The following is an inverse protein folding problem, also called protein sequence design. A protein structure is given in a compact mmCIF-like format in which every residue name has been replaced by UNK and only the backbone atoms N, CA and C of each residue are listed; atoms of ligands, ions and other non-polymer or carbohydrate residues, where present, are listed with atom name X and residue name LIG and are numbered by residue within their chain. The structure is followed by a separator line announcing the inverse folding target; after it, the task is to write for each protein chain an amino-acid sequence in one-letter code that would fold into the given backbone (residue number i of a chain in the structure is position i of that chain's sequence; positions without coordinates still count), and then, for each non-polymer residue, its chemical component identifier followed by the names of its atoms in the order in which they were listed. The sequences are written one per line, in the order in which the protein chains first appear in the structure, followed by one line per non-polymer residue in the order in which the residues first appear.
data_IF_185556615222
#
_entry.id   IF_185556615222
#
_cell.length_a   1.000
_cell.length_b   1.000
_cell.length_c   1.000
_cell.angle_alpha   90.00
_cell.angle_beta   90.00
_cell.angle_gamma   90.00
#
_symmetry.space_group_name_H-M   'P 1'
#
loop_
_entity.id
_entity.type
_entity.pdbx_description
1 polymer ?
#
# COMPACT_ATOMS: atom_id res chain seq x y z
N UNK A 1 22.74 -1.44 25.06
CA UNK A 1 21.64 -0.82 24.62
C UNK A 1 21.29 -1.96 23.33
N UNK A 2 20.36 -2.70 23.45
CA UNK A 2 19.70 -3.22 22.54
C UNK A 2 18.95 -2.58 21.48
N UNK A 3 19.57 -2.18 20.54
CA UNK A 3 19.06 -1.55 19.17
C UNK A 3 17.58 -2.36 19.09
N UNK A 4 16.16 -2.24 19.30
CA UNK A 4 15.13 -2.61 18.82
C UNK A 4 14.82 -2.04 17.68
N UNK A 5 15.70 -3.21 16.22
CA UNK A 5 15.60 -2.83 14.93
C UNK A 5 13.90 -2.31 14.52
N UNK A 6 14.06 -1.44 14.12
CA UNK A 6 12.10 -1.21 13.24
C UNK A 6 12.27 -1.77 11.85
N UNK A 7 12.10 -3.20 11.95
CA UNK A 7 12.63 -4.40 11.02
C UNK A 7 11.03 -3.76 10.20
N UNK A 8 10.77 -3.00 9.41
CA UNK A 8 10.17 -2.94 8.16
C UNK A 8 9.37 -4.06 7.35
N UNK A 9 8.83 -4.26 7.22
CA UNK A 9 8.11 -5.48 6.69
C UNK A 9 7.46 -6.60 6.56
N UNK A 10 7.17 -7.32 5.81
CA UNK A 10 6.47 -8.29 5.57
C UNK A 10 6.72 -9.56 5.95
N UNK A 11 8.24 -9.77 6.58
CA UNK A 11 8.94 -10.48 7.42
C UNK A 11 9.48 -10.18 9.26
N UNK A 12 8.60 -9.12 9.35
CA UNK A 12 8.39 -9.06 10.99
C UNK A 12 7.56 -8.61 11.48
N UNK A 13 7.07 -10.03 11.69
CA UNK A 13 5.68 -10.48 12.37
C UNK A 13 5.42 -9.20 13.61
N UNK A 14 4.80 -8.43 13.70
CA UNK A 14 4.17 -7.39 14.98
C UNK A 14 3.79 -8.38 15.78
N UNK A 15 5.57 -8.98 16.54
CA UNK A 15 5.36 -9.52 17.81
C UNK A 15 4.83 -8.87 18.91
N UNK A 16 3.58 -9.19 19.30
CA UNK A 16 3.54 -8.48 20.57
C UNK A 16 4.49 -8.74 21.48
N UNK A 17 4.86 -8.41 22.28
CA UNK A 17 5.94 -8.77 23.56
C UNK A 17 4.91 -8.17 24.62
N UNK A 18 5.34 -9.49 25.55
CA UNK A 18 4.51 -9.66 26.91
C UNK A 18 4.84 -8.21 27.55
N UNK A 19 3.60 -7.87 28.38
CA UNK A 19 3.41 -6.39 28.58
C UNK A 19 4.16 -6.30 30.17
N UNK A 20 4.21 -7.20 30.98
CA UNK A 20 4.72 -7.77 32.21
C UNK A 20 6.39 -7.56 31.98
N UNK A 21 6.73 -8.51 31.13
CA UNK A 21 7.89 -8.26 30.72
C UNK A 21 8.78 -6.94 30.28
N UNK A 22 8.32 -6.43 29.26
CA UNK A 22 8.27 -4.89 28.60
C UNK A 22 8.29 -3.90 29.75
N UNK A 23 7.69 -3.67 30.81
CA UNK A 23 7.28 -3.03 32.04
C UNK A 23 8.64 -3.40 32.73
N UNK A 24 9.40 -4.48 33.07
CA UNK A 24 10.25 -4.72 34.43
C UNK A 24 11.67 -4.29 33.39
N UNK A 25 11.59 -4.61 32.15
CA UNK A 25 12.67 -4.10 31.50
C UNK A 25 12.68 -2.67 31.67
N UNK A 26 11.89 -1.74 31.54
CA UNK A 26 11.65 -0.51 31.84
C UNK A 26 11.69 0.18 33.16
N UNK A 27 11.66 -1.05 33.95
CA UNK A 27 12.03 0.00 35.40
C UNK A 27 13.49 -0.62 35.56
N UNK A 28 14.28 -1.99 35.47
CA UNK A 28 15.36 -1.77 35.49
C UNK A 28 16.08 -0.66 34.37
N UNK A 29 15.53 -0.01 33.49
CA UNK A 29 16.12 1.02 32.78
C UNK A 29 16.04 2.56 33.51
N UNK A 30 14.78 2.63 34.11
CA UNK A 30 14.69 3.85 35.05
C UNK A 30 15.36 4.14 36.56
N UNK A 31 15.69 2.74 36.62
CA UNK A 31 16.60 2.97 38.30
C UNK A 31 17.93 3.40 37.68
N UNK A 32 18.80 3.53 36.89
CA UNK A 32 19.79 4.04 36.23
C UNK A 32 19.83 4.59 35.29
N UNK A 33 18.45 5.49 35.00
CA UNK A 33 18.52 6.94 33.97
C UNK A 33 17.23 7.24 33.52
N UNK A 34 17.21 7.91 32.18
CA UNK A 34 15.76 8.40 31.83
C UNK A 34 15.82 7.60 30.63
N UNK A 35 14.47 7.78 30.43
CA UNK A 35 13.67 6.58 29.38
C UNK A 35 13.37 7.63 27.88
N UNK A 36 13.36 7.36 26.80
CA UNK A 36 12.84 7.61 25.67
C UNK A 36 11.95 6.41 24.69
N UNK A 37 10.50 6.41 25.37
CA UNK A 37 10.13 5.44 24.46
C UNK A 37 9.44 5.68 23.03
N UNK A 38 10.33 4.80 21.86
CA UNK A 38 9.75 5.06 20.58
C UNK A 38 9.34 3.29 20.24
N UNK A 39 8.14 3.59 19.69
CA UNK A 39 7.47 4.22 19.72
C UNK A 39 6.14 4.35 20.85
N UNK A 40 5.56 5.20 21.28
CA UNK A 40 4.78 5.32 22.36
C UNK A 40 3.06 4.76 21.53
N UNK A 41 2.93 5.79 20.44
CA UNK A 41 1.94 5.58 19.31
C UNK A 41 2.43 5.40 18.21
N UNK A 42 1.96 4.18 17.36
CA UNK A 42 2.85 4.37 16.08
C UNK A 42 2.22 5.16 14.91
N UNK A 43 0.65 4.90 14.97
CA UNK A 43 -0.49 5.93 13.77
C UNK A 43 -0.41 4.91 12.45
N UNK A 44 -1.11 5.89 11.51
CA UNK A 44 -0.75 5.16 10.42
C UNK A 44 -0.03 5.96 9.19
N UNK A 45 0.14 5.11 7.97
CA UNK A 45 1.16 5.49 7.05
C UNK A 45 0.05 5.70 5.57
N UNK A 46 -0.86 6.88 6.15
CA UNK A 46 -1.82 7.20 5.09
C UNK A 46 -1.46 7.61 3.85
N UNK A 47 -2.00 7.40 2.64
CA UNK A 47 -1.42 7.54 1.26
C UNK A 47 -0.60 6.37 0.90
N UNK A 48 0.34 7.04 0.40
CA UNK A 48 1.91 6.39 0.01
C UNK A 48 2.63 6.81 0.49
N UNK A 49 2.51 7.10 1.79
CA UNK A 49 3.63 7.92 2.84
C UNK A 49 4.59 6.65 3.91
N UNK A 50 4.10 5.27 3.24
CA UNK A 50 4.94 4.45 4.17
C UNK A 50 6.69 4.81 3.65
N UNK A 51 7.55 4.41 3.97
CA UNK A 51 8.73 3.90 3.71
C UNK A 51 9.12 2.40 3.11
N UNK A 52 10.25 2.35 3.36
CA UNK A 52 11.07 1.02 2.84
C UNK A 52 12.49 0.53 3.55
N UNK A 53 12.51 -0.79 3.87
CA UNK A 53 14.17 -1.08 3.86
C UNK A 53 14.38 -1.46 2.84
N UNK A 54 15.71 -1.68 2.56
CA UNK A 54 16.61 -2.56 1.63
C UNK A 54 17.83 -2.90 1.50
N UNK A 55 17.96 -4.04 2.60
CA UNK A 55 19.35 -4.45 2.71
C UNK A 55 19.63 -6.09 1.57
N UNK A 56 18.97 -6.86 1.91
CA UNK A 56 19.26 -8.12 1.14
C UNK A 56 17.59 -8.38 -0.15
N UNK A 57 16.68 -7.53 0.71
CA UNK A 57 15.57 -7.56 -0.35
C UNK A 57 14.80 -6.42 0.16
N UNK A 58 14.02 -5.59 -0.55
CA UNK A 58 13.09 -4.35 -0.46
C UNK A 58 11.73 -5.08 0.60
N UNK A 59 12.24 -4.28 1.55
CA UNK A 59 11.10 -4.68 2.47
C UNK A 59 9.71 -3.41 3.10
N UNK A 60 8.94 -2.77 1.84
CA UNK A 60 7.91 -1.80 2.26
C UNK A 60 7.16 -1.50 3.50
N UNK A 61 6.70 -1.10 4.60
CA UNK A 61 6.36 -0.47 5.52
C UNK A 61 5.18 -0.79 5.28
N UNK A 62 4.38 -1.25 5.96
CA UNK A 62 2.71 -1.63 6.11
C UNK A 62 1.85 -0.17 6.12
N UNK A 63 0.73 -0.19 5.86
CA UNK A 63 -0.47 1.27 6.06
C UNK A 63 -0.11 1.22 7.56
N UNK A 64 -0.48 0.18 8.84
CA UNK A 64 -0.39 0.49 10.03
C UNK A 64 0.96 0.29 10.39
N UNK A 65 1.19 1.53 11.13
CA UNK A 65 2.67 1.59 11.73
C UNK A 65 2.39 1.29 13.91
N UNK A 66 1.41 0.38 13.90
CA UNK A 66 1.25 -0.06 15.51
C UNK A 66 2.50 -0.85 15.21
N UNK A 67 3.45 -1.15 16.02
CA UNK A 67 4.71 -1.89 16.67
C UNK A 67 4.46 -2.78 17.88
N UNK A 68 2.81 -2.88 18.65
CA UNK A 68 3.34 -3.47 20.07
C UNK A 68 3.08 -2.39 20.65
N UNK A 69 2.90 -0.96 20.41
CA UNK A 69 3.51 0.65 21.24
C UNK A 69 2.03 0.36 22.34
N UNK A 70 2.53 1.18 23.18
CA UNK A 70 1.78 1.33 24.49
C UNK A 70 0.61 1.87 23.67
N UNK A 71 0.03 3.01 22.99
CA UNK A 71 -1.43 3.02 22.50
C UNK A 71 -1.48 2.58 21.14
N UNK A 72 -2.58 1.61 20.72
CA UNK A 72 -2.99 1.14 19.70
C UNK A 72 -2.89 1.98 18.11
N UNK A 73 -3.22 1.86 17.12
CA UNK A 73 -3.34 2.77 16.26
C UNK A 73 -4.42 3.31 15.76
N UNK A 74 -5.65 3.35 16.48
CA UNK A 74 -6.98 4.01 16.99
C UNK A 74 -6.38 4.89 18.27
N UNK A 75 -5.63 4.65 19.16
CA UNK A 75 -5.37 5.34 20.05
C UNK A 75 -5.72 5.01 21.50
N UNK A 76 -6.56 3.98 21.49
CA UNK A 76 -6.93 2.87 22.75
C UNK A 76 -5.51 2.20 23.40
N UNK A 77 -5.90 1.98 24.66
CA UNK A 77 -4.96 1.86 25.87
C UNK A 77 -5.05 0.47 26.04
N UNK A 78 -3.65 0.04 25.68
CA UNK A 78 -3.14 -1.27 25.83
C UNK A 78 -2.90 -1.78 27.06
N UNK A 79 -2.61 -2.96 27.30
CA UNK A 79 -2.50 -3.59 28.76
C UNK A 79 -0.90 -2.98 28.88
N UNK A 80 -0.18 -3.12 27.95
CA UNK A 80 1.30 -2.41 27.66
C UNK A 80 1.35 -1.00 28.37
N UNK A 81 0.33 -0.04 28.03
CA UNK A 81 0.36 1.23 28.37
C UNK A 81 0.23 1.18 30.29
N UNK A 82 -0.82 0.41 30.51
CA UNK A 82 -1.27 -0.15 31.76
C UNK A 82 0.10 -0.24 32.41
N UNK A 83 0.97 -1.13 31.75
CA UNK A 83 1.92 -1.89 32.48
C UNK A 83 2.99 -0.73 32.86
N UNK A 84 3.07 0.22 31.64
CA UNK A 84 4.40 1.03 32.11
C UNK A 84 4.22 2.33 32.86
N UNK A 85 2.56 2.57 32.81
CA UNK A 85 2.41 3.90 33.87
C UNK A 85 2.44 3.76 35.14
N UNK A 86 2.13 1.68 35.56
CA UNK A 86 2.49 1.62 36.93
C UNK A 86 4.04 1.42 36.92
N UNK A 87 5.27 1.19 35.87
CA UNK A 87 6.56 1.51 36.61
C UNK A 87 6.86 2.25 36.80
N UNK A 88 6.48 3.76 35.75
CA UNK A 88 6.55 4.87 35.70
C UNK A 88 6.38 5.88 37.49
N UNK A 89 4.94 5.73 37.65
CA UNK A 89 4.75 5.82 39.02
C UNK A 89 5.40 5.50 39.98
N UNK A 90 6.75 4.49 39.97
CA UNK A 90 7.44 4.59 41.14
C UNK A 90 8.74 4.78 41.04
N UNK A 91 9.41 5.59 40.13
CA UNK A 91 10.32 6.56 39.75
C UNK A 91 9.96 7.74 39.84
N UNK A 92 8.82 8.09 39.29
CA UNK A 92 8.03 9.70 39.11
C UNK A 92 6.59 9.89 39.35
N UNK A 93 6.41 11.21 39.81
CA UNK A 93 5.06 11.57 39.88
C UNK A 93 4.02 11.61 38.69
N UNK A 94 2.94 10.74 38.48
CA UNK A 94 2.44 10.77 36.93
C UNK A 94 1.11 11.80 37.65
N UNK A 95 1.07 13.07 36.71
CA UNK A 95 0.22 14.01 36.40
C UNK A 95 -1.18 12.87 36.42
N UNK A 96 -2.45 13.84 37.02
CA UNK A 96 -3.75 12.98 36.88
C UNK A 96 -4.39 13.47 35.44
N UNK A 97 -4.31 12.49 34.56
CA UNK A 97 -5.06 13.21 32.89
C UNK A 97 -6.47 12.56 33.12
N UNK A 98 -7.13 13.48 32.31
CA UNK A 98 -8.61 12.67 31.54
C UNK A 98 -8.38 12.09 30.44
N UNK A 99 -8.27 11.24 30.14
CA UNK A 99 -8.73 10.51 28.96
C UNK A 99 -10.29 11.07 28.22
N UNK A 100 -9.85 11.18 26.91
CA UNK A 100 -10.77 11.50 26.37
C UNK A 100 -11.65 10.21 25.95
N UNK A 101 -12.72 9.73 26.43
CA UNK A 101 -13.27 8.52 26.20
C UNK A 101 -14.61 8.49 25.40
N UNK A 102 -14.82 9.61 24.91
CA UNK A 102 -15.95 10.30 23.70
C UNK A 102 -15.20 9.56 22.50
N UNK A 103 -14.30 9.02 21.95
CA UNK A 103 -13.74 8.14 20.69
C UNK A 103 -14.89 6.93 20.90
N UNK A 104 -15.95 7.00 19.32
CA UNK A 104 -16.61 5.68 19.31
C UNK A 104 -16.38 4.86 18.49
N UNK A 105 -16.32 3.70 18.51
CA UNK A 105 -15.65 2.29 17.88
C UNK A 105 -17.02 2.29 17.12
N UNK A 106 -17.35 2.49 16.16
CA UNK A 106 -17.86 2.01 15.24
C UNK A 106 -17.77 0.71 13.93
N UNK A 107 -18.64 -0.33 14.34
CA UNK A 107 -18.66 -1.38 13.02
C UNK A 107 -19.67 -0.82 12.05
N UNK A 108 -19.81 -0.85 11.04
CA UNK A 108 -20.76 -0.40 9.63
C UNK A 108 -21.70 -2.00 9.01
N UNK A 109 -20.52 -2.83 9.00
CA UNK A 109 -20.91 -4.26 8.46
C UNK A 109 -20.47 -4.45 7.42
N UNK A 110 -21.52 -5.30 6.36
CA UNK A 110 -20.39 -5.63 4.89
C UNK A 110 -21.32 -4.42 3.89
N UNK A 111 -20.80 -4.07 3.05
CA UNK A 111 -20.78 -3.33 1.84
C UNK A 111 -20.79 -4.27 0.53
N UNK A 112 -21.17 -4.33 -0.36
CA UNK A 112 -21.66 -4.64 -1.93
C UNK A 112 -20.91 -4.07 -2.39
N UNK A 113 -19.70 -3.90 -3.28
CA UNK A 113 -19.59 -3.12 -4.56
C UNK A 113 -20.85 -3.10 -5.71
N UNK A 114 -20.85 -1.45 -6.16
CA UNK A 114 -22.00 -1.59 -6.65
C UNK A 114 -21.50 -0.85 -8.01
N UNK A 115 -20.14 -0.44 -8.58
CA UNK A 115 -19.32 -0.20 -9.41
C UNK A 115 -18.13 -0.62 -10.08
N UNK A 116 -17.43 -0.99 -11.06
CA UNK A 116 -16.35 -1.18 -11.31
C UNK A 116 -15.88 -0.54 -12.58
N UNK A 117 -14.90 -0.17 -12.67
CA UNK A 117 -13.86 0.54 -13.71
C UNK A 117 -12.17 -0.08 -14.00
N UNK A 118 -12.08 -0.59 -14.85
CA UNK A 118 -10.84 -1.28 -15.27
C UNK A 118 -9.71 0.28 -14.94
N UNK A 119 -8.40 0.13 -14.85
CA UNK A 119 -7.30 0.85 -14.95
C UNK A 119 -6.86 0.93 -16.35
N UNK A 120 -7.67 0.28 -17.16
CA UNK A 120 -7.22 0.65 -18.80
C UNK A 120 -8.18 2.12 -19.16
N UNK A 121 -9.20 1.77 -19.23
CA UNK A 121 -10.72 2.03 -19.28
C UNK A 121 -10.21 3.65 -18.51
N UNK A 122 -9.83 3.97 -17.59
CA UNK A 122 -10.02 5.03 -16.98
C UNK A 122 -8.66 5.87 -16.86
N UNK A 123 -7.18 5.74 -17.45
CA UNK A 123 -6.71 6.24 -17.84
C UNK A 123 -6.48 7.78 -17.96
N UNK A 124 -7.84 7.80 -19.27
CA UNK A 124 -7.80 9.55 -19.52
C UNK A 124 -7.75 10.23 -18.78
N UNK A 125 -8.84 9.70 -17.89
CA UNK A 125 -9.40 10.66 -16.81
C UNK A 125 -8.59 10.89 -15.47
N UNK A 126 -7.02 10.05 -15.40
CA UNK A 126 -6.72 9.63 -14.11
C UNK A 126 -4.75 10.56 -14.56
N UNK A 127 -5.02 10.25 -15.56
CA UNK A 127 -3.54 11.57 -15.85
C UNK A 127 -3.78 11.66 -17.80
N UNK A 128 -2.73 12.33 -17.86
CA UNK A 128 -2.40 12.44 -19.40
C UNK A 128 -1.05 11.75 -19.66
N UNK A 129 -1.08 11.05 -20.91
CA UNK A 129 -0.12 10.00 -21.59
C UNK A 129 1.00 11.17 -22.38
N UNK A 130 2.16 10.81 -21.82
CA UNK A 130 3.45 11.13 -21.99
C UNK A 130 3.91 10.51 -23.21
N UNK A 131 4.33 10.85 -24.39
CA UNK A 131 5.10 10.42 -25.37
C UNK A 131 6.87 10.08 -25.19
N UNK A 132 7.32 8.78 -25.44
CA UNK A 132 9.10 8.65 -25.01
C UNK A 132 9.20 8.18 -26.07
N UNK A 133 10.43 7.88 -26.40
CA UNK A 133 11.37 7.00 -27.17
C UNK A 133 11.38 5.73 -26.08
N UNK A 134 11.65 5.91 -25.04
CA UNK A 134 12.27 4.89 -24.32
C UNK A 134 10.81 4.96 -22.94
N UNK A 135 11.43 3.99 -21.80
CA UNK A 135 10.81 4.19 -20.59
C UNK A 135 11.50 5.35 -19.99
N UNK A 136 11.02 6.03 -18.99
CA UNK A 136 11.41 7.15 -17.79
C UNK A 136 11.01 6.56 -16.51
N UNK A 137 11.70 6.48 -15.79
CA UNK A 137 11.41 6.67 -14.46
C UNK A 137 10.33 7.53 -13.47
N UNK A 138 9.48 7.56 -12.35
CA UNK A 138 8.42 8.41 -11.98
C UNK A 138 9.39 9.96 -11.49
N UNK A 139 10.34 9.53 -11.39
CA UNK A 139 11.47 11.39 -11.16
C UNK A 139 11.62 12.22 -12.49
N UNK A 140 11.53 11.48 -13.10
CA UNK A 140 11.59 11.87 -14.66
C UNK A 140 9.95 12.99 -15.07
N UNK A 141 9.02 12.41 -14.35
CA UNK A 141 8.21 13.14 -13.93
C UNK A 141 7.71 14.12 -12.90
N UNK A 142 8.52 14.04 -12.34
CA UNK A 142 8.36 14.84 -10.52
C UNK A 142 7.49 13.53 -10.03
N UNK A 143 6.93 12.68 -10.31
CA UNK A 143 6.08 11.65 -9.55
C UNK A 143 7.27 10.94 -8.18
N UNK A 144 6.44 11.12 -6.92
CA UNK A 144 7.34 10.84 -5.98
C UNK A 144 6.64 9.24 -5.46
N UNK A 145 5.20 9.11 -5.70
CA UNK A 145 4.90 7.79 -5.58
C UNK A 145 4.02 7.18 -6.32
N UNK A 146 3.28 6.14 -5.60
CA UNK A 146 1.94 5.51 -6.51
C UNK A 146 2.58 4.67 -7.53
N UNK A 147 1.90 4.50 -8.76
CA UNK A 147 2.13 3.96 -9.53
C UNK A 147 2.27 4.62 -11.01
N UNK A 148 2.75 3.95 -12.18
CA UNK A 148 3.05 4.63 -13.65
C UNK A 148 3.17 3.26 -14.50
N UNK A 149 2.33 3.56 -15.44
CA UNK A 149 1.76 2.95 -16.87
C UNK A 149 2.75 3.04 -17.88
N UNK A 150 3.05 1.65 -18.16
CA UNK A 150 3.92 2.42 -19.56
C UNK A 150 3.27 1.25 -20.93
N UNK A 151 2.81 1.58 -22.00
CA UNK A 151 1.92 0.92 -23.04
C UNK A 151 2.77 1.31 -24.29
N UNK A 152 3.36 0.14 -24.91
CA UNK A 152 3.59 0.22 -26.34
C UNK A 152 3.07 -0.98 -27.60
N UNK A 153 3.17 -0.50 -28.53
CA UNK A 153 2.26 -1.45 -29.69
C UNK A 153 3.42 -1.67 -30.14
N UNK A 154 3.49 -2.96 -30.46
CA UNK A 154 4.21 -4.28 -31.24
C UNK A 154 4.47 -4.06 -32.76
N UNK A 155 5.40 -3.23 -33.40
CA UNK A 155 5.43 -2.88 -34.62
C UNK A 155 5.48 -4.37 -35.59
N UNK A 156 5.89 -5.13 -35.48
CA UNK A 156 5.99 -6.60 -36.23
C UNK A 156 5.15 -7.75 -35.24
N UNK A 157 4.62 -8.62 -35.64
CA UNK A 157 4.60 -10.30 -34.86
C UNK A 157 5.91 -10.32 -34.59
N UNK A 158 6.24 -11.07 -33.35
CA UNK A 158 6.98 -12.06 -33.22
C UNK A 158 6.76 -13.09 -32.06
N UNK A 159 7.74 -13.84 -32.05
CA UNK A 159 7.63 -14.83 -30.75
C UNK A 159 8.68 -14.58 -29.79
N UNK A 160 8.51 -14.66 -28.88
CA UNK A 160 9.33 -13.77 -27.59
C UNK A 160 9.82 -15.29 -26.85
N UNK A 161 10.81 -15.49 -26.40
CA UNK A 161 11.42 -16.27 -25.54
C UNK A 161 11.76 -16.05 -23.92
N UNK A 162 11.94 -14.46 -24.34
CA UNK A 162 12.67 -13.75 -22.70
C UNK A 162 11.86 -12.00 -22.86
N UNK A 163 12.03 -11.56 -21.82
CA UNK A 163 11.86 -10.22 -21.28
C UNK A 163 12.78 -9.64 -20.11
N UNK A 164 13.37 -8.87 -20.28
CA UNK A 164 13.74 -8.08 -19.35
C UNK A 164 13.66 -6.71 -19.03
N UNK A 165 13.47 -6.23 -18.06
CA UNK A 165 12.70 -4.39 -17.14
C UNK A 165 14.56 -4.06 -16.72
N UNK A 166 15.17 -3.22 -17.88
CA UNK A 166 16.86 -2.70 -16.96
C UNK A 166 16.33 -1.84 -15.95
N UNK A 167 17.02 -1.94 -14.58
CA UNK A 167 16.79 -0.96 -13.64
C UNK A 167 14.81 -0.37 -13.51
N UNK A 168 14.80 -1.53 -13.39
CA UNK A 168 13.06 -1.64 -12.93
C UNK A 168 12.94 -1.95 -11.55
N UNK A 169 12.02 -0.87 -10.53
CA UNK A 169 11.86 -1.31 -9.31
C UNK A 169 10.09 -0.36 -9.15
N UNK A 170 9.21 -0.79 -8.01
CA UNK A 170 9.69 -1.86 -7.26
C UNK A 170 8.85 -3.11 -7.50
N UNK A 171 7.89 -3.28 -8.07
CA UNK A 171 6.95 -4.17 -8.87
C UNK A 171 6.40 -3.85 -9.65
N UNK A 172 6.83 -4.82 -10.38
CA UNK A 172 6.18 -4.61 -12.14
C UNK A 172 5.29 -5.72 -12.54
N UNK A 173 4.03 -5.41 -13.02
CA UNK A 173 2.83 -6.59 -13.60
C UNK A 173 2.82 -5.88 -15.19
N UNK A 174 3.06 -7.07 -16.32
CA UNK A 174 3.18 -6.96 -17.39
C UNK A 174 1.65 -7.73 -17.68
N UNK A 175 1.13 -7.07 -18.56
CA UNK A 175 -0.16 -7.34 -19.73
C UNK A 175 0.30 -7.18 -21.21
N UNK A 176 -0.78 -8.59 -22.11
CA UNK A 176 -0.49 -8.59 -23.36
C UNK A 176 -1.97 -8.21 -23.72
N UNK A 177 -2.55 -7.41 -24.85
CA UNK A 177 -3.67 -6.76 -24.74
C UNK A 177 -4.75 -6.86 -23.99
N UNK A 178 -4.07 -6.51 -22.47
CA UNK A 178 -4.86 -6.32 -21.60
C UNK A 178 -5.42 -7.56 -20.37
N UNK A 179 -4.79 -8.55 -20.96
CA UNK A 179 -4.20 -9.94 -20.29
C UNK A 179 -3.15 -9.93 -19.00
N UNK A 180 -3.23 -10.41 -17.79
CA UNK A 180 -2.13 -10.57 -17.19
C UNK A 180 -1.21 -11.27 -17.62
N UNK A 181 0.08 -11.09 -17.77
CA UNK A 181 0.88 -12.52 -18.59
C UNK A 181 2.30 -12.13 -17.58
N UNK A 182 2.78 -11.90 -16.62
CA UNK A 182 3.43 -11.76 -15.68
C UNK A 182 3.68 -10.65 -14.46
N UNK A 183 4.25 -11.41 -13.68
CA UNK A 183 4.63 -10.42 -12.28
C UNK A 183 5.42 -10.45 -11.69
N UNK A 184 6.19 -9.83 -11.20
CA UNK A 184 7.93 -9.24 -10.88
C UNK A 184 8.00 -8.87 -9.14
N UNK A 185 8.62 -8.41 -8.37
CA UNK A 185 8.93 -8.04 -7.50
C UNK A 185 10.29 -8.05 -7.54
N UNK A 186 11.00 -6.85 -6.82
CA UNK A 186 12.07 -6.54 -5.84
C UNK A 186 13.38 -7.17 -6.94
N UNK A 187 14.04 -8.64 -6.51
CA UNK A 187 15.29 -9.32 -6.97
C UNK A 187 15.06 -9.86 -8.37
N UNK A 188 13.48 -10.05 -8.68
CA UNK A 188 13.01 -10.61 -9.59
C UNK A 188 12.69 -10.01 -10.94
N UNK A 189 13.02 -8.49 -10.70
CA UNK A 189 13.05 -7.47 -11.65
C UNK A 189 14.28 -7.62 -12.79
N UNK A 190 15.67 -8.23 -12.11
CA UNK A 190 17.14 -8.24 -12.06
C UNK A 190 17.12 -9.73 -13.34
N UNK A 191 17.18 -9.10 -14.73
CA UNK A 191 18.18 -9.82 -16.01
C UNK A 191 16.59 -10.59 -16.21
N UNK A 192 17.15 -11.62 -17.28
CA UNK A 192 15.71 -11.79 -18.41
C UNK A 192 14.90 -13.16 -17.68
N UNK A 193 13.66 -12.92 -18.05
CA UNK A 193 12.94 -13.68 -17.73
C UNK A 193 12.32 -14.45 -19.09
N UNK A 194 12.63 -15.97 -18.48
CA UNK A 194 12.04 -17.18 -19.38
C UNK A 194 10.29 -16.59 -19.88
N UNK A 195 9.91 -16.71 -20.54
CA UNK A 195 8.57 -16.37 -21.15
C UNK A 195 8.50 -17.21 -23.04
N UNK A 196 7.04 -17.55 -22.59
CA UNK A 196 6.36 -18.10 -24.38
C UNK A 196 5.31 -17.59 -24.76
N UNK A 197 5.92 -16.29 -25.31
CA UNK A 197 4.69 -15.19 -25.86
C UNK A 197 4.47 -15.45 -27.47
N UNK A 198 3.72 -16.00 -27.98
CA UNK A 198 3.27 -15.39 -29.40
C UNK A 198 2.89 -14.13 -29.70
N UNK A 199 2.91 -13.27 -30.54
CA UNK A 199 2.40 -11.85 -29.96
C UNK A 199 2.40 -11.29 -31.51
N UNK A 200 1.30 -10.66 -31.83
CA UNK A 200 0.91 -10.70 -33.54
C UNK A 200 1.55 -9.13 -33.77
N UNK A 201 1.23 -8.56 -34.89
CA UNK A 201 1.63 -7.37 -35.18
C UNK A 201 0.40 -6.45 -34.59
N UNK A 202 0.66 -5.27 -33.60
CA UNK A 202 -0.28 -4.73 -32.85
C UNK A 202 -0.85 -5.15 -31.60
N UNK A 203 0.40 -5.97 -31.21
CA UNK A 203 -0.23 -6.15 -29.98
C UNK A 203 0.26 -5.78 -29.07
N UNK A 204 -0.84 -5.13 -28.05
CA UNK A 204 -0.28 -3.99 -26.92
C UNK A 204 -0.14 -4.77 -25.55
N UNK A 205 1.44 -3.75 -25.49
CA UNK A 205 2.28 -4.53 -24.09
C UNK A 205 2.02 -3.28 -23.50
N UNK A 206 1.85 -3.56 -21.65
CA UNK A 206 1.37 -2.86 -21.01
C UNK A 206 2.17 -2.72 -19.35
N UNK A 207 2.92 -2.24 -19.05
CA UNK A 207 3.47 -2.33 -17.94
C UNK A 207 3.58 -1.62 -16.96
N UNK A 208 2.71 -1.97 -15.83
CA UNK A 208 1.95 -1.32 -14.62
C UNK A 208 3.14 -1.54 -13.61
N UNK A 209 3.69 -0.48 -13.30
CA UNK A 209 4.86 -0.87 -12.08
C UNK A 209 4.80 0.15 -10.75
N UNK A 210 4.63 -0.48 -9.84
CA UNK A 210 4.38 0.13 -8.69
C UNK A 210 5.43 0.44 -7.67
N UNK A 211 5.54 1.93 -6.77
CA UNK A 211 6.31 2.49 -6.04
C UNK A 211 5.78 1.73 -4.19
N UNK A 212 6.47 0.90 -4.44
CA UNK A 212 6.00 0.34 -3.00
C UNK A 212 6.71 0.89 -1.81
N UNK A 213 7.73 1.90 -1.82
CA UNK A 213 8.13 2.74 -1.25
C UNK A 213 9.26 3.61 -0.84
N UNK A 214 9.34 4.70 -0.66
CA UNK A 214 10.66 5.10 -0.69
C UNK A 214 11.57 4.84 0.43
N UNK A 215 13.17 3.79 0.31
CA UNK A 215 14.47 3.19 1.05
C UNK A 215 14.24 4.78 1.87
N UNK A 216 14.26 4.38 3.26
CA UNK A 216 14.41 5.24 4.44
C UNK A 216 15.29 5.24 5.56
N UNK A 217 15.91 3.75 5.07
CA UNK A 217 16.71 3.03 6.04
C UNK A 217 17.56 1.77 5.11
N UNK A 218 18.68 2.52 5.09
CA UNK A 218 19.94 1.41 4.65
C UNK A 218 20.60 2.64 3.31
N UNK A 219 21.74 1.99 3.03
CA UNK A 219 22.66 2.68 2.37
C UNK A 219 22.17 2.59 0.64
N UNK A 220 21.34 2.46 0.50
CA UNK A 220 20.50 2.67 -0.77
C UNK A 220 19.71 3.72 -0.99
N UNK A 221 19.37 4.48 -0.04
CA UNK A 221 17.92 5.68 0.04
C UNK A 221 18.61 6.16 -1.02
N UNK A 222 19.88 7.07 -1.61
CA UNK A 222 20.64 7.74 -2.25
C UNK A 222 20.06 7.49 -3.95
N UNK A 223 19.61 6.15 -4.26
CA UNK A 223 19.90 5.36 -5.77
C UNK A 223 18.11 4.99 -5.79
N UNK A 224 17.22 5.63 -5.21
CA UNK A 224 15.80 5.36 -5.39
C UNK A 224 15.68 5.99 -7.09
N UNK A 225 15.05 5.35 -7.91
CA UNK A 225 14.23 5.45 -9.02
C UNK A 225 13.29 4.54 -9.32
N UNK A 226 12.40 4.60 -9.06
CA UNK A 226 10.70 4.32 -9.67
C UNK A 226 10.50 4.01 -10.74
N UNK A 227 9.74 3.21 -11.41
CA UNK A 227 9.18 2.62 -12.61
C UNK A 227 10.42 1.90 -13.31
N UNK A 228 10.70 2.25 -14.59
CA UNK A 228 11.59 2.24 -15.40
C UNK A 228 12.72 3.13 -16.06
N UNK A 229 13.79 2.90 -15.17
CA UNK A 229 14.82 3.68 -15.88
C UNK A 229 15.73 3.33 -16.78
N UNK A 230 15.50 2.03 -17.40
CA UNK A 230 16.02 1.21 -18.18
C UNK A 230 15.41 0.92 -19.26
N UNK A 231 15.78 0.11 -19.81
CA UNK A 231 15.25 -0.29 -21.19
C UNK A 231 14.03 -1.86 -21.05
N UNK A 232 13.19 -2.20 -21.84
CA UNK A 232 12.09 -3.58 -22.09
C UNK A 232 12.79 -3.93 -23.25
N UNK A 233 13.43 -5.24 -22.73
CA UNK A 233 13.74 -6.11 -23.78
C UNK A 233 12.99 -7.40 -24.00
N UNK A 234 12.86 -7.78 -25.14
CA UNK A 234 12.44 -8.96 -25.75
C UNK A 234 13.60 -9.60 -26.65
N UNK A 235 13.74 -10.52 -26.06
CA UNK A 235 15.04 -11.82 -26.87
C UNK A 235 16.19 -10.79 -27.05
N UNK A 236 16.51 -9.67 -26.20
CA UNK A 236 17.46 -8.57 -26.15
C UNK A 236 17.48 -7.47 -26.67
N UNK A 237 16.01 -7.48 -27.68
CA UNK A 237 15.89 -6.01 -28.21
C UNK A 237 14.95 -5.28 -27.63
N UNK A 238 15.46 -3.78 -27.88
CA UNK A 238 14.98 -3.14 -27.06
C UNK A 238 13.61 -2.33 -27.47
N UNK A 239 12.33 -2.50 -26.68
CA UNK A 239 11.42 -2.15 -27.30
C UNK A 239 11.18 -0.10 -27.15
N UNK A 240 10.69 0.56 -28.38
CA UNK A 240 10.26 1.96 -28.28
C UNK A 240 9.02 2.33 -28.18
N UNK A 241 8.93 3.67 -28.45
CA UNK A 241 7.46 4.70 -28.47
C UNK A 241 6.73 4.34 -27.57
N UNK A 242 6.95 4.21 -26.44
CA UNK A 242 6.55 4.57 -25.01
C UNK A 242 5.17 5.71 -25.00
N UNK A 243 4.09 5.39 -24.60
CA UNK A 243 2.82 6.17 -23.83
C UNK A 243 3.05 6.06 -22.63
N UNK A 244 2.70 6.46 -21.69
CA UNK A 244 3.35 6.67 -20.52
C UNK A 244 2.86 7.68 -19.52
N UNK A 245 1.57 6.90 -18.33
CA UNK A 245 1.03 7.55 -17.71
C UNK A 245 1.12 7.52 -16.09
N UNK A 246 1.55 9.16 -15.53
CA UNK A 246 2.05 8.82 -14.11
C UNK A 246 0.42 8.99 -13.06
N UNK A 247 0.52 7.85 -12.41
CA UNK A 247 -0.63 7.20 -11.59
C UNK A 247 -0.48 7.62 -10.29
N UNK A 248 -0.68 9.01 -9.28
CA UNK A 248 -0.05 9.70 -8.25
C UNK A 248 -1.93 8.71 -7.51
N UNK A 249 -2.38 8.78 -8.41
CA UNK A 249 -3.84 8.55 -8.02
C UNK A 249 -4.46 9.86 -7.24
N UNK A 250 -4.32 11.05 -7.84
CA UNK A 250 -4.69 12.32 -6.98
C UNK A 250 -6.97 12.11 -6.96
N UNK A 251 -7.09 12.43 -5.70
CA UNK A 251 -8.67 12.67 -5.34
C UNK A 251 -9.48 13.45 -6.77
N UNK A 252 -8.84 14.43 -7.46
CA UNK A 252 -9.61 15.11 -8.16
C UNK A 252 -9.37 14.33 -9.66
N UNK A 253 -8.95 13.62 -10.04
CA UNK A 253 -9.04 12.76 -10.98
C UNK A 253 -10.11 11.35 -10.59
N UNK A 254 -9.61 11.03 -9.53
CA UNK A 254 -10.61 10.03 -9.27
C UNK A 254 -11.99 9.85 -9.05
N UNK A 255 -12.44 11.57 -8.57
CA UNK A 255 -13.58 11.35 -8.75
C UNK A 255 -14.31 11.22 -10.20
N UNK A 256 -13.49 11.51 -11.45
CA UNK A 256 -13.88 11.49 -12.74
C UNK A 256 -14.02 9.95 -13.33
N UNK A 257 -13.70 9.01 -12.07
CA UNK A 257 -14.10 7.82 -12.85
C UNK A 257 -15.72 7.44 -13.07
N UNK A 258 -16.28 7.00 -14.68
CA UNK A 258 -17.18 6.86 -14.47
C UNK A 258 -17.26 4.92 -13.99
N UNK A 259 -18.04 4.81 -13.19
CA UNK A 259 -18.16 3.31 -13.20
C UNK A 259 -19.40 2.40 -13.80
N UNK A 260 -19.10 1.57 -14.12
CA UNK A 260 -20.11 0.36 -14.92
C UNK A 260 -20.60 -0.64 -13.71
N UNK A 261 -21.54 -1.41 -13.88
CA UNK A 261 -22.44 -2.45 -13.17
C UNK A 261 -20.93 -3.50 -12.69
N UNK A 262 -21.31 -3.89 -12.08
CA UNK A 262 -20.15 -5.13 -11.42
C UNK A 262 -20.39 -6.20 -12.18
N UNK A 263 -18.99 -6.51 -12.95
CA UNK A 263 -18.54 -7.42 -13.94
C UNK A 263 -16.88 -8.04 -13.44
N UNK A 264 -16.93 -9.52 -13.78
CA UNK A 264 -15.39 -9.91 -13.22
C UNK A 264 -14.46 -8.87 -14.76
N UNK A 265 -13.42 -8.42 -13.63
CA UNK A 265 -12.35 -7.77 -13.79
C UNK A 265 -11.48 -9.04 -13.56
N UNK A 266 -10.10 -9.08 -14.66
CA UNK A 266 -9.11 -9.75 -14.19
C UNK A 266 -7.72 -8.80 -14.23
N UNK A 267 -8.35 -7.52 -14.65
CA UNK A 267 -7.15 -6.57 -14.81
C UNK A 267 -7.37 -5.75 -13.56
N UNK A 268 -6.03 -4.61 -13.08
CA UNK A 268 -6.09 -3.93 -12.51
C UNK A 268 -7.47 -2.64 -12.53
N UNK A 269 -8.10 -3.01 -11.04
CA UNK A 269 -9.58 -2.36 -11.64
C UNK A 269 -9.83 -1.66 -10.18
N UNK A 270 -10.52 -0.27 -10.43
CA UNK A 270 -11.70 0.73 -9.17
C UNK A 270 -13.08 -0.35 -9.02
N UNK A 271 -13.05 -0.42 -7.66
CA UNK A 271 -13.85 -1.14 -7.37
C UNK A 271 -14.86 0.19 -6.24
N UNK A 272 -16.07 0.33 -6.45
CA UNK A 272 -16.79 1.86 -5.69
C UNK A 272 -18.04 1.10 -4.81
N UNK A 273 -17.91 1.58 -3.73
CA UNK A 273 -18.88 1.48 -2.49
C UNK A 273 -19.34 2.58 -2.03
N UNK A 274 -20.53 2.50 -1.57
CA UNK A 274 -21.45 3.64 -1.24
C UNK A 274 -21.80 3.48 0.69
N UNK A 275 -20.74 3.80 1.40
CA UNK A 275 -21.14 3.46 2.58
C UNK A 275 -22.24 4.97 3.01
N UNK A 276 -23.12 4.28 4.08
CA UNK A 276 -24.06 5.55 4.77
C UNK A 276 -23.88 5.15 5.83
N UNK A 277 -23.18 6.12 6.44
CA UNK A 277 -22.77 6.58 8.00
C UNK A 277 -24.33 7.78 8.79
N UNK A 278 -24.75 7.00 9.45
CA UNK A 278 -25.71 7.65 10.65
C UNK A 278 -24.95 8.23 11.71
N UNK A 279 -24.20 7.64 12.28
CA UNK A 279 -23.24 8.41 13.47
C UNK A 279 -21.85 7.82 13.45
N UNK A 280 -20.85 8.71 13.30
CA UNK A 280 -19.41 8.83 13.25
C UNK A 280 -18.40 7.97 14.17
N UNK A 281 -18.12 7.21 13.83
CA UNK A 281 -16.88 6.44 14.41
C UNK A 281 -16.17 6.38 13.92
N UNK A 282 -14.78 5.75 14.83
CA UNK A 282 -13.60 4.91 14.22
C UNK A 282 -13.88 3.61 13.87
N UNK A 283 -13.48 3.61 13.04
CA UNK A 283 -13.37 2.17 12.25
C UNK A 283 -12.24 1.59 11.45
N UNK A 284 -12.55 0.05 11.02
CA UNK A 284 -11.49 -0.62 10.17
C UNK A 284 -12.65 -1.65 8.83
N UNK A 285 -11.68 -1.21 8.11
CA UNK A 285 -11.91 -1.59 7.11
C UNK A 285 -11.03 -3.17 6.79
N UNK A 286 -12.15 -3.92 6.27
CA UNK A 286 -11.71 -5.38 6.22
C UNK A 286 -11.49 -5.56 4.32
N UNK A 287 -10.33 -6.02 4.02
CA UNK A 287 -9.92 -6.02 2.40
C UNK A 287 -9.54 -8.00 2.65
N UNK A 288 -10.01 -8.75 3.38
CA UNK A 288 -10.06 -10.18 3.60
C UNK A 288 -10.50 -10.42 2.24
N UNK A 289 -9.87 -11.47 1.16
CA UNK A 289 -10.30 -11.40 0.26
C UNK A 289 -9.83 -11.08 -1.00
N UNK A 290 -9.32 -9.52 -0.91
CA UNK A 290 -9.04 -8.66 -1.84
C UNK A 290 -7.32 -8.97 -2.39
N UNK A 291 -6.91 -8.70 -3.42
CA UNK A 291 -5.22 -9.15 -3.45
C UNK A 291 -4.22 -8.08 -3.01
N UNK A 292 -4.78 -6.99 -3.77
CA UNK A 292 -2.94 -6.07 -3.45
C UNK A 292 -3.71 -4.80 -3.92
N UNK A 293 -3.85 -3.53 -3.45
CA UNK A 293 -4.03 -2.18 -4.05
C UNK A 293 -3.89 -0.79 -2.77
N UNK A 294 -4.54 -0.38 -2.89
CA UNK A 294 -5.26 0.99 -2.03
C UNK A 294 -6.47 1.04 -2.24
N UNK A 295 -6.37 1.80 -0.62
CA UNK A 295 -7.90 2.57 -0.60
C UNK A 295 -8.53 4.14 -0.91
N UNK A 296 -9.58 4.48 -1.22
CA UNK A 296 -9.70 5.84 -0.95
C UNK A 296 -10.94 5.78 -0.11
N UNK A 297 -11.39 6.61 0.30
CA UNK A 297 -12.42 7.29 1.22
C UNK A 297 -12.53 8.78 0.96
N UNK A 298 -13.86 9.13 0.50
CA UNK A 298 -14.12 10.63 -0.06
C UNK A 298 -12.82 11.50 -0.72
N UNK A 299 -12.36 10.57 -1.38
CA UNK A 299 -11.18 10.95 -2.18
C UNK A 299 -9.54 10.80 -1.33
N UNK A 300 -9.56 10.58 -0.38
CA UNK A 300 -8.67 10.68 1.00
C UNK A 300 -8.05 9.32 0.39
N UNK A 301 -6.94 9.01 0.05
CA UNK A 301 -6.16 7.33 0.27
C UNK A 301 -5.74 7.21 2.15
N UNK A 302 -6.20 5.97 2.57
CA UNK A 302 -5.68 5.38 3.71
C UNK A 302 -5.08 4.43 3.24
N UNK A 303 -3.95 3.94 2.83
CA UNK A 303 -3.14 3.13 2.19
C UNK A 303 -3.29 2.38 1.61
N UNK A 304 -2.29 1.73 1.61
CA UNK A 304 -2.22 0.63 1.19
C UNK A 304 -2.65 -0.89 1.43
N UNK A 305 -2.99 -2.04 1.06
CA UNK A 305 -3.45 -3.17 1.55
C UNK A 305 -2.33 -4.57 0.68
N UNK A 306 -2.08 -5.63 1.21
CA UNK A 306 -2.01 -6.63 0.40
C UNK A 306 -1.98 -7.93 1.27
N UNK A 307 -2.62 -9.00 0.81
CA UNK A 307 -3.38 -10.21 1.02
C UNK A 307 -2.52 -10.67 1.78
N UNK A 308 -1.05 -10.96 1.40
CA UNK A 308 0.24 -11.32 2.32
C UNK A 308 0.09 -10.55 3.73
N UNK A 309 -0.46 -9.72 4.67
CA UNK A 309 -0.35 -9.42 5.65
C UNK A 309 0.92 -8.74 5.84
N UNK A 310 1.11 -8.77 7.27
CA UNK A 310 0.09 -8.61 8.59
C UNK A 310 -1.17 -7.89 8.71
N UNK A 311 -1.23 -6.99 8.11
CA UNK A 311 -2.18 -6.14 8.31
C UNK A 311 -3.38 -6.65 7.64
N UNK A 312 -4.50 -7.00 8.08
CA UNK A 312 -5.89 -7.18 7.10
C UNK A 312 -6.58 -6.21 6.86
N UNK A 313 -6.61 -5.30 7.93
CA UNK A 313 -7.95 -4.52 8.10
C UNK A 313 -6.96 -2.67 8.06
N UNK A 314 -7.67 -1.90 7.24
CA UNK A 314 -7.14 -0.33 7.37
C UNK A 314 -8.10 0.40 8.28
N UNK A 315 -7.52 1.12 8.57
CA UNK A 315 -8.12 2.25 9.98
C UNK A 315 -8.38 3.52 9.54
N UNK A 316 -9.79 3.62 9.62
CA UNK A 316 -10.41 4.91 9.05
C UNK A 316 -11.23 5.69 10.27
N UNK A 317 -10.15 6.60 10.33
CA UNK A 317 -10.93 7.70 11.68
C UNK A 317 -11.92 8.63 11.89
N UNK A 318 -12.46 8.52 11.99
CA UNK A 318 -14.48 9.07 12.82
C UNK A 318 -14.14 10.62 11.15
N UNK A 319 -13.01 11.32 11.65
CA UNK A 319 -13.16 12.80 11.34
C UNK A 319 -13.04 12.57 9.44
N UNK A 320 -12.69 11.41 8.73
CA UNK A 320 -12.29 10.91 7.37
C UNK A 320 -14.22 11.01 6.65
N UNK A 321 -14.99 10.62 8.00
CA UNK A 321 -16.08 10.24 7.67
C UNK A 321 -17.50 11.45 7.62
N UNK A 322 -18.72 11.72 6.44
CA UNK A 322 -19.64 12.62 6.78
C UNK A 322 -20.35 11.41 7.35
N UNK A 323 -21.55 12.42 7.72
CA UNK A 323 -23.03 12.25 7.65
C UNK A 323 -23.89 11.85 6.86
N UNK A 324 -24.24 10.52 6.09
CA UNK A 324 -24.71 10.21 5.43
C UNK A 324 -24.09 9.54 4.37
N UNK A 325 -24.09 9.22 3.40
CA UNK A 325 -23.11 8.68 1.79
C UNK A 325 -21.82 9.26 1.73
N UNK A 326 -21.01 8.33 2.18
CA UNK A 326 -19.22 8.15 2.08
C UNK A 326 -18.94 7.47 0.17
N UNK A 327 -17.84 7.96 -0.32
CA UNK A 327 -17.57 7.53 -1.01
C UNK A 327 -16.57 6.26 -1.12
N UNK A 328 -16.21 5.33 -1.38
CA UNK A 328 -15.50 4.50 -0.62
C UNK A 328 -14.76 3.70 -2.16
N UNK A 329 -13.50 3.86 -2.59
CA UNK A 329 -13.02 3.78 -3.97
C UNK A 329 -11.83 2.62 -3.43
N UNK A 330 -11.82 1.12 -3.83
CA UNK A 330 -10.83 0.13 -3.72
C UNK A 330 -10.08 0.01 -5.15
N UNK A 331 -8.97 0.27 -5.25
CA UNK A 331 -7.84 -0.35 -6.24
C UNK A 331 -7.32 -1.38 -6.20
N UNK A 332 -7.88 -2.27 -6.69
CA UNK A 332 -7.80 -3.66 -6.82
C UNK A 332 -6.61 -3.62 -8.22
N UNK A 333 -5.01 -4.12 -7.85
CA UNK A 333 -4.26 -5.08 -8.61
C UNK A 333 -3.96 -6.36 -9.20
N UNK A 334 -4.38 -6.93 -8.61
CA UNK A 334 -3.90 -8.80 -8.80
C UNK A 334 -5.40 -9.55 -9.38
N UNK A 335 -6.69 -8.21 -9.72
CA UNK A 335 -7.66 -9.05 -10.42
C UNK A 335 -8.48 -9.65 -10.10
N UNK A 336 -8.14 -9.72 -8.70
CA UNK A 336 -9.59 -10.45 -7.77
C UNK A 336 -11.04 -9.90 -7.78
N UNK A 337 -11.44 -10.91 -8.01
CA UNK A 337 -13.26 -10.50 -8.21
C UNK A 337 -13.96 -10.53 -6.93
N UNK A 338 -13.41 -9.85 -5.94
CA UNK A 338 -14.35 -9.79 -4.56
C UNK A 338 -14.76 -8.65 -4.92
N UNK A 339 -16.12 -8.66 -4.57
CA UNK A 339 -17.27 -7.94 -4.37
C UNK A 339 -18.13 -6.90 -3.53
N UNK A 340 -16.99 -7.37 -1.84
CA UNK A 340 -17.68 -6.97 -0.97
C UNK A 340 -16.65 -6.50 -0.43
N UNK A 341 -16.75 -5.80 0.85
CA UNK A 341 -15.80 -5.05 2.30
C UNK A 341 -16.22 -5.43 3.36
N UNK A 342 -16.30 -5.37 4.67
CA UNK A 342 -16.37 -5.13 5.70
C UNK A 342 -15.92 -4.54 6.41
N UNK A 343 -16.41 -3.60 7.48
CA UNK A 343 -15.98 -2.60 8.51
C UNK A 343 -16.66 -3.05 10.10
N UNK A 344 -15.30 -3.17 10.79
CA UNK A 344 -15.55 -3.81 12.13
C UNK A 344 -15.17 -2.46 13.21
N UNK A 345 -15.35 -2.96 14.29
CA UNK A 345 -14.80 -1.87 15.31
C UNK A 345 -13.36 -1.73 15.71
N UNK A 346 -12.66 -3.07 15.59
CA UNK A 346 -11.74 -3.31 16.34
C UNK A 346 -10.39 -4.15 14.90
N UNK A 347 -9.08 -3.37 14.78
CA UNK A 347 -8.11 -4.12 13.67
C UNK A 347 -8.15 -5.46 13.95
N UNK A 348 -7.17 -6.14 12.70
CA UNK A 348 -7.26 -7.33 12.77
C UNK A 348 -5.50 -7.80 12.18
N UNK A 349 -4.65 -8.08 12.94
CA UNK A 349 -3.87 -8.25 12.25
C UNK A 349 -3.55 -10.15 12.18
N UNK A 350 -2.81 -10.62 11.07
CA UNK A 350 -2.45 -11.81 10.82
C UNK A 350 -1.23 -12.14 11.69
N UNK A 351 -1.16 -12.79 12.44
CA UNK A 351 -0.04 -13.33 13.24
C UNK A 351 0.52 -14.24 12.76
#
# INVERSE_FOLDING_TARGET
STLMRSSAASDVYKRQTDAAQSAAELDAILERGSVNIYMFHGGTNFCFMNGANDYDKLTPDVTSYDYDSPLSEDGQITPKYEAFRNVIARHAPIPEVSFRTDIRQAAYGALCCDGVCSLFDALDVLSTAHSSREPRSMERFGQGYGYILYRTMLPTAMEVSSIELTKAADRAQIFIDGVPALTLYDRELSGAHAVKWSLPQGAQLDILVENLGRVNYSQKMMQQRKGIDGAVLLDGQALQNWQIWTLPLESGALKQIGFSPLSACRQPAFYHFALDVQQKGDTFLDLSGWGKGCVFLNGFNLGRFWNVGPQQRLYIPAPLLKDGVNDLVVFETEGFSANTVCFHDKPELRL
#
